data_IF_981407874738
#
_entry.id   IF_981407874738
#
_cell.length_a   1.000
_cell.length_b   1.000
_cell.length_c   1.000
_cell.angle_alpha   90.00
_cell.angle_beta   90.00
_cell.angle_gamma   90.00
#
_symmetry.space_group_name_H-M   'P 1'
#
loop_
_entity.id
_entity.type
_entity.pdbx_description
1 polymer ?
#
# COMPACT_ATOMS: atom_id res chain seq x y z
N UNK A 1 7.75 8.48 -10.67
CA UNK A 1 7.35 6.95 -10.38
C UNK A 1 5.82 7.36 -9.81
N UNK A 2 4.95 6.68 -11.01
CA UNK A 2 3.13 6.86 -10.80
C UNK A 2 2.89 5.41 -11.12
N UNK A 3 2.14 4.66 -10.10
CA UNK A 3 1.14 3.99 -10.54
C UNK A 3 0.05 4.78 -11.68
N UNK A 4 0.56 3.94 -13.26
CA UNK A 4 -0.06 3.49 -14.18
C UNK A 4 -0.79 3.00 -15.09
N UNK A 5 -1.77 2.44 -13.89
CA UNK A 5 -2.49 1.48 -14.61
C UNK A 5 -3.02 1.71 -16.40
N UNK A 6 -2.30 1.50 -17.46
CA UNK A 6 -2.78 1.64 -19.03
C UNK A 6 -2.56 0.40 -19.50
N UNK A 7 -3.32 -0.54 -18.91
CA UNK A 7 -4.01 -1.58 -19.56
C UNK A 7 -4.84 -1.71 -20.83
N UNK A 8 -5.54 -0.18 -20.78
CA UNK A 8 -6.07 -0.24 -22.23
C UNK A 8 -5.26 -0.58 -23.20
N UNK A 9 -5.68 -1.32 -24.21
CA UNK A 9 -5.15 -1.64 -25.51
C UNK A 9 -3.69 -2.45 -25.52
N UNK A 10 -3.33 -3.58 -24.70
CA UNK A 10 -2.76 -3.83 -23.80
C UNK A 10 -3.33 -5.73 -24.84
N UNK A 11 -2.74 -6.30 -25.90
CA UNK A 11 -3.48 -7.52 -26.51
C UNK A 11 -3.37 -8.71 -25.26
N UNK A 12 -2.22 -8.54 -24.68
CA UNK A 12 -2.57 -10.18 -23.52
C UNK A 12 -1.87 -9.15 -22.24
N UNK A 13 -2.74 -10.02 -21.24
CA UNK A 13 -2.98 -9.76 -19.59
C UNK A 13 -1.34 -10.14 -18.94
N UNK A 14 -0.36 -10.02 -19.65
CA UNK A 14 1.28 -10.75 -19.04
C UNK A 14 1.13 -11.89 -18.09
N UNK A 15 1.11 -12.71 -19.13
CA UNK A 15 1.18 -13.58 -18.02
C UNK A 15 2.36 -14.73 -18.37
N UNK A 16 3.34 -13.70 -16.94
CA UNK A 16 4.41 -13.99 -17.36
C UNK A 16 4.78 -14.77 -16.03
N UNK A 17 5.33 -15.89 -16.56
CA UNK A 17 6.20 -17.24 -15.07
C UNK A 17 6.90 -16.05 -14.15
N UNK A 18 6.24 -16.40 -12.83
CA UNK A 18 7.38 -16.39 -11.94
C UNK A 18 9.08 -16.64 -12.41
N UNK A 19 9.90 -15.80 -11.93
CA UNK A 19 11.53 -15.83 -12.40
C UNK A 19 11.83 -16.11 -10.87
N UNK A 20 12.77 -17.40 -11.23
CA UNK A 20 13.65 -17.47 -9.99
C UNK A 20 14.19 -16.39 -9.35
N UNK A 21 14.89 -16.42 -8.08
CA UNK A 21 15.91 -15.32 -7.60
C UNK A 21 15.56 -13.78 -8.13
N UNK A 22 14.50 -13.60 -8.24
CA UNK A 22 13.98 -11.89 -8.90
C UNK A 22 13.45 -11.84 -7.11
N UNK A 23 12.95 -10.17 -6.95
CA UNK A 23 12.08 -9.61 -6.51
C UNK A 23 11.44 -9.04 -7.57
N UNK A 24 9.67 -9.18 -6.89
CA UNK A 24 9.17 -8.55 -7.29
C UNK A 24 8.25 -7.42 -6.81
N UNK A 25 7.93 -5.98 -7.22
CA UNK A 25 6.98 -4.98 -6.20
C UNK A 25 5.72 -5.34 -6.70
N UNK A 26 4.83 -5.33 -5.37
CA UNK A 26 3.22 -5.19 -5.09
C UNK A 26 2.84 -3.97 -5.46
N UNK A 27 2.16 -2.90 -6.35
CA UNK A 27 1.87 -1.46 -6.51
C UNK A 27 0.27 -1.96 -6.47
N UNK A 28 -0.08 -1.79 -5.22
CA UNK A 28 -1.37 -1.29 -4.96
C UNK A 28 -1.97 -0.01 -5.16
N UNK A 29 -3.12 0.18 -5.64
CA UNK A 29 -4.19 1.44 -5.72
C UNK A 29 -5.11 1.36 -5.59
N UNK A 30 -5.69 1.87 -4.51
CA UNK A 30 -6.65 1.96 -3.28
C UNK A 30 -7.75 3.52 -3.35
N UNK A 31 -8.95 3.35 -3.98
CA UNK A 31 -9.53 4.76 -3.53
C UNK A 31 -10.78 4.71 -2.62
N UNK A 32 -11.30 5.63 -1.62
CA UNK A 32 -12.49 6.13 -0.80
C UNK A 32 -12.86 7.06 -1.00
N UNK A 33 -13.70 7.37 -1.46
CA UNK A 33 -15.07 8.85 -1.13
C UNK A 33 -15.15 8.86 0.59
N UNK A 34 -14.60 10.36 1.49
CA UNK A 34 -14.32 10.72 2.31
C UNK A 34 -16.04 11.47 2.57
N UNK A 35 -17.17 11.51 3.31
CA UNK A 35 -18.22 12.36 2.92
C UNK A 35 -17.91 13.89 4.13
N UNK A 36 -17.18 13.61 5.12
CA UNK A 36 -16.78 14.48 5.92
C UNK A 36 -16.05 15.71 5.25
N UNK A 37 -15.14 15.03 4.15
CA UNK A 37 -13.74 16.05 3.83
C UNK A 37 -14.89 16.38 2.21
N UNK A 38 -15.82 15.64 1.31
CA UNK A 38 -16.37 15.70 0.58
C UNK A 38 -14.90 15.62 -0.65
N UNK A 39 -14.45 14.53 0.01
CA UNK A 39 -12.79 13.95 -0.67
C UNK A 39 -12.83 13.23 -1.36
N UNK A 40 -12.44 12.20 -2.70
CA UNK A 40 -11.95 11.08 -2.59
C UNK A 40 -10.44 10.94 -2.51
N UNK A 41 -10.07 10.06 -1.23
CA UNK A 41 -8.84 9.73 -0.89
C UNK A 41 -8.24 8.77 -1.63
N UNK A 42 -6.81 8.75 -1.61
CA UNK A 42 -6.10 7.57 -2.20
C UNK A 42 -4.90 7.04 -1.51
N UNK A 43 -4.81 5.92 -1.87
CA UNK A 43 -4.06 4.57 -1.08
C UNK A 43 -3.22 3.84 -1.72
N UNK A 44 -1.81 5.06 -2.30
CA UNK A 44 -0.76 4.01 -3.12
C UNK A 44 -0.16 3.17 -2.06
N UNK A 45 0.24 1.76 -2.24
CA UNK A 45 1.23 1.13 -1.19
C UNK A 45 1.83 0.43 -2.18
N UNK A 46 3.29 0.64 -2.28
CA UNK A 46 4.37 -0.22 -2.47
C UNK A 46 5.07 -1.50 -1.84
N UNK A 47 5.40 -2.45 -2.41
CA UNK A 47 5.68 -3.06 -0.98
C UNK A 47 6.54 -4.43 -1.96
N UNK A 48 7.77 -4.61 -2.07
CA UNK A 48 8.49 -5.71 -2.33
C UNK A 48 8.48 -7.18 -1.93
N UNK A 49 8.21 -7.80 -2.43
CA UNK A 49 8.35 -9.67 -1.69
C UNK A 49 9.39 -10.10 -3.20
N UNK A 50 9.69 -11.80 -2.34
CA UNK A 50 10.78 -12.50 -2.89
C UNK A 50 10.37 -13.81 -2.50
N UNK A 51 10.26 -14.93 -3.74
CA UNK A 51 9.47 -16.05 -3.52
C UNK A 51 10.72 -17.01 -2.35
N UNK A 52 10.81 -17.24 -1.05
CA UNK A 52 11.78 -17.76 -0.51
C UNK A 52 11.45 -19.39 -0.53
N UNK A 53 12.62 -20.18 -0.98
CA UNK A 53 12.57 -21.75 -1.47
C UNK A 53 12.78 -22.60 0.31
N UNK A 54 12.97 -22.28 1.06
CA UNK A 54 13.30 -22.75 2.32
C UNK A 54 11.85 -22.71 3.15
N UNK A 55 11.42 -21.73 3.03
CA UNK A 55 10.05 -21.46 3.95
C UNK A 55 9.02 -21.72 3.24
N UNK A 56 9.06 -22.11 1.85
CA UNK A 56 7.92 -22.07 0.42
C UNK A 56 6.72 -20.80 0.53
N UNK A 57 7.36 -19.53 1.29
CA UNK A 57 6.62 -18.69 0.87
C UNK A 57 6.75 -17.27 0.25
N UNK A 58 6.00 -16.44 -0.09
CA UNK A 58 6.63 -15.00 -0.28
C UNK A 58 7.22 -14.43 1.17
N UNK A 59 7.99 -13.90 1.41
CA UNK A 59 9.11 -12.57 1.78
C UNK A 59 8.65 -11.44 1.49
N UNK A 60 8.36 -10.43 2.82
CA UNK A 60 8.62 -8.83 2.61
C UNK A 60 9.98 -8.67 2.59
N UNK A 61 10.53 -8.03 1.64
CA UNK A 61 11.79 -7.26 2.01
C UNK A 61 12.09 -6.30 2.95
N UNK A 62 11.06 -5.81 3.14
CA UNK A 62 11.09 -4.78 4.68
C UNK A 62 10.11 -5.05 5.66
N UNK A 63 9.14 -5.85 5.31
CA UNK A 63 8.18 -5.98 5.88
C UNK A 63 6.27 -5.59 5.65
N UNK A 64 5.35 -5.98 6.22
CA UNK A 64 4.27 -5.46 5.56
C UNK A 64 3.46 -4.42 6.28
N UNK A 65 2.91 -3.59 5.71
CA UNK A 65 2.00 -2.55 6.28
C UNK A 65 1.04 -3.07 6.99
N UNK A 66 0.70 -3.06 7.81
CA UNK A 66 -0.79 -4.22 8.44
C UNK A 66 -1.65 -2.85 9.24
N UNK A 67 -0.99 -1.74 9.13
CA UNK A 67 -1.73 -0.65 9.97
C UNK A 67 -1.60 0.50 9.87
N UNK A 68 -2.51 1.19 9.13
CA UNK A 68 -2.62 2.98 9.57
C UNK A 68 -1.70 3.59 9.99
N UNK A 69 -0.71 4.19 9.61
CA UNK A 69 -0.20 5.55 10.95
C UNK A 69 -0.45 6.63 10.77
N UNK A 70 -0.88 6.86 11.68
CA UNK A 70 -1.70 8.32 12.11
C UNK A 70 -0.79 9.00 12.42
N UNK A 71 -0.17 9.84 11.65
CA UNK A 71 0.92 11.31 12.05
C UNK A 71 0.15 12.73 12.43
N UNK A 72 0.57 12.74 13.39
CA UNK A 72 -0.51 13.53 14.42
C UNK A 72 0.91 15.04 14.45
N UNK A 73 0.00 16.33 14.12
CA UNK A 73 0.93 17.61 14.33
C UNK A 73 0.99 17.99 15.76
N UNK A 74 1.88 18.52 16.17
CA UNK A 74 1.72 18.98 18.08
C UNK A 74 0.44 19.65 18.22
N UNK A 75 0.38 20.19 17.72
CA UNK A 75 -1.48 21.23 18.18
C UNK A 75 -2.39 19.68 17.98
N UNK A 76 -1.99 18.89 17.16
CA UNK A 76 -3.42 17.90 17.27
C UNK A 76 -3.52 16.60 18.22
N UNK A 77 -2.46 16.98 19.12
CA UNK A 77 -1.97 15.69 20.24
C UNK A 77 -2.50 16.42 21.26
N UNK A 78 -2.33 17.76 21.87
CA UNK A 78 -3.06 18.60 22.62
C UNK A 78 -4.43 18.52 22.59
N UNK A 79 -5.25 18.55 21.36
CA UNK A 79 -6.68 18.31 20.86
C UNK A 79 -7.30 16.68 21.15
N UNK A 80 -6.47 15.92 21.43
CA UNK A 80 -7.06 14.33 21.28
C UNK A 80 -6.88 14.19 22.95
N UNK A 81 -5.83 14.71 23.68
CA UNK A 81 -5.63 14.85 24.77
C UNK A 81 -7.08 15.44 25.68
N UNK A 82 -7.16 16.31 25.31
CA UNK A 82 -8.30 17.19 26.00
C UNK A 82 -9.65 16.27 26.04
N UNK A 83 -9.85 15.87 24.64
CA UNK A 83 -11.15 14.81 24.56
C UNK A 83 -10.73 13.63 24.94
N UNK A 84 -9.74 13.02 25.65
CA UNK A 84 -10.11 11.67 26.09
C UNK A 84 -9.87 11.74 27.58
N UNK A 85 -9.91 13.09 28.44
CA UNK A 85 -10.20 13.29 29.46
C UNK A 85 -11.57 14.03 30.40
N UNK A 86 -12.53 14.24 29.05
CA UNK A 86 -14.32 14.23 28.81
C UNK A 86 -14.80 12.87 29.08
#
# INVERSE_FOLDING_TARGET
MRMTNLQDGVPFLGELPLLKDTYYSIELYAEHFVPELNQTLKFPQEEDVYWDNDSQSWEWVYGRQEKLLIVRSPESKELVQEAAEL
#
